data_IF_017122223482
#
_entry.id   IF_017122223482
#
_cell.length_a   1.000
_cell.length_b   1.000
_cell.length_c   1.000
_cell.angle_alpha   90.00
_cell.angle_beta   90.00
_cell.angle_gamma   90.00
#
_symmetry.space_group_name_H-M   'P 1'
#
loop_
_entity.id
_entity.type
_entity.pdbx_description
1 polymer ?
#
# COMPACT_ATOMS: atom_id res chain seq x y z
N UNK A 1 -7.24 13.15 7.61
CA UNK A 1 -7.96 13.13 6.01
C UNK A 1 -9.16 12.09 5.96
N UNK A 2 -10.32 13.25 6.15
CA UNK A 2 -11.61 12.13 6.72
C UNK A 2 -11.50 11.45 5.60
N UNK A 3 -12.39 9.75 6.24
CA UNK A 3 -12.38 8.93 5.35
C UNK A 3 -13.91 9.44 5.05
N UNK A 4 -14.33 10.25 3.94
CA UNK A 4 -15.54 10.32 3.40
C UNK A 4 -16.52 9.04 3.10
N UNK A 5 -17.91 8.95 4.24
CA UNK A 5 -18.82 7.97 4.01
C UNK A 5 -19.38 7.69 3.00
N UNK A 6 -18.36 6.83 2.44
CA UNK A 6 -18.74 6.44 0.59
C UNK A 6 -19.23 5.30 1.27
N UNK A 7 -20.17 4.58 2.27
CA UNK A 7 -20.27 3.29 2.41
C UNK A 7 -20.85 2.16 1.09
N UNK A 8 -19.89 1.35 0.50
CA UNK A 8 -20.38 0.42 -0.41
C UNK A 8 -21.18 -0.10 -0.22
N UNK A 9 -21.92 -0.59 0.41
CA UNK A 9 -23.23 -1.21 1.16
C UNK A 9 -24.23 -0.33 0.89
N UNK A 10 -24.07 0.83 0.41
CA UNK A 10 -25.42 1.82 0.49
C UNK A 10 -25.56 1.57 -1.91
N UNK A 11 -25.07 0.38 -2.00
CA UNK A 11 -24.74 -0.18 -3.71
C UNK A 11 -26.11 -1.30 -3.39
N UNK A 12 -26.72 -1.26 -2.57
CA UNK A 12 -28.05 -2.16 -2.39
C UNK A 12 -29.05 -1.40 -3.17
N UNK A 13 -29.68 -1.93 -4.33
CA UNK A 13 -30.42 -0.89 -5.38
C UNK A 13 -31.85 -1.16 -4.48
N UNK A 14 -32.23 0.39 -4.28
CA UNK A 14 -33.16 0.85 -3.22
C UNK A 14 -34.20 1.15 -4.43
N UNK A 15 -35.52 0.11 -4.03
CA UNK A 15 -36.58 0.07 -4.87
C UNK A 15 -37.53 1.41 -4.37
N UNK A 16 -37.40 2.70 -5.34
CA UNK A 16 -38.10 4.06 -5.31
C UNK A 16 -39.27 3.87 -4.36
N UNK A 17 -39.57 4.73 -3.51
CA UNK A 17 -40.99 4.71 -3.22
C UNK A 17 -40.90 6.46 -3.71
N UNK A 18 -42.18 6.88 -4.02
CA UNK A 18 -42.73 8.05 -4.68
C UNK A 18 -42.63 9.37 -3.97
N UNK A 19 -42.44 10.84 -4.83
CA UNK A 19 -42.70 11.88 -4.41
C UNK A 19 -43.87 12.31 -3.48
N UNK A 20 -43.94 13.00 -2.61
CA UNK A 20 -45.24 14.18 -2.55
C UNK A 20 -45.13 14.98 -1.53
N UNK A 21 -44.36 16.37 -2.51
CA UNK A 21 -44.39 17.59 -1.31
C UNK A 21 -45.22 18.36 -0.78
N UNK A 22 -45.64 19.67 0.05
CA UNK A 22 -46.05 20.59 0.40
C UNK A 22 -45.12 21.66 0.83
N UNK A 23 -45.98 22.84 0.88
CA UNK A 23 -45.13 23.79 1.08
C UNK A 23 -45.72 24.91 1.84
N UNK A 24 -44.94 25.40 2.79
CA UNK A 24 -45.23 27.12 2.71
C UNK A 24 -46.51 27.49 4.24
N UNK A 25 -46.36 28.64 4.33
CA UNK A 25 -46.91 30.14 5.16
C UNK A 25 -46.93 29.64 6.80
N UNK A 26 -46.50 30.88 7.17
CA UNK A 26 -46.38 32.65 7.57
C UNK A 26 -47.27 32.85 8.76
N UNK A 27 -47.41 33.92 9.22
CA UNK A 27 -45.90 34.91 9.49
C UNK A 27 -44.66 35.18 10.30
N UNK A 28 -45.45 36.23 11.57
CA UNK A 28 -46.19 37.13 11.90
C UNK A 28 -45.59 38.08 12.13
N UNK A 29 -46.19 39.51 12.42
CA UNK A 29 -45.69 41.05 12.61
C UNK A 29 -45.79 41.23 14.00
N UNK A 30 -44.51 42.51 13.69
CA UNK A 30 -44.92 43.77 15.11
C UNK A 30 -45.83 44.41 15.87
N UNK A 31 -45.38 44.95 16.72
CA UNK A 31 -45.94 46.57 16.79
C UNK A 31 -44.66 47.22 17.80
N UNK A 32 -44.68 48.20 17.43
CA UNK A 32 -44.69 49.85 18.49
C UNK A 32 -44.83 49.77 19.83
N UNK A 33 -44.13 51.33 20.69
CA UNK A 33 -43.91 52.41 19.96
C UNK A 33 -43.22 52.92 21.21
N UNK A 34 -41.55 53.56 21.34
CA UNK A 34 -42.20 54.64 20.98
C UNK A 34 -42.93 55.84 22.13
N UNK A 35 -42.53 56.36 23.40
CA UNK A 35 -42.74 57.33 24.20
C UNK A 35 -41.38 58.26 24.38
N UNK A 36 -41.57 59.29 24.60
CA UNK A 36 -40.71 60.79 25.38
C UNK A 36 -39.43 60.43 25.41
N UNK A 37 -38.65 61.31 24.72
CA UNK A 37 -37.80 62.13 25.19
C UNK A 37 -37.50 62.91 25.90
N UNK A 38 -36.59 63.38 26.69
CA UNK A 38 -36.72 64.02 27.88
C UNK A 38 -35.95 64.24 29.45
N UNK A 39 -34.82 63.30 29.36
CA UNK A 39 -34.26 63.42 30.78
C UNK A 39 -32.72 63.43 30.55
N UNK A 40 -32.28 64.73 30.50
CA UNK A 40 -30.71 64.58 31.16
C UNK A 40 -29.61 64.01 31.17
N UNK A 41 -28.62 64.14 30.59
CA UNK A 41 -26.58 63.78 30.89
C UNK A 41 -26.62 62.78 31.35
N UNK A 42 -26.03 62.25 30.59
CA UNK A 42 -24.78 61.26 30.34
C UNK A 42 -23.43 61.95 30.11
N UNK A 43 -22.28 61.73 30.22
CA UNK A 43 -21.12 62.21 29.55
C UNK A 43 -20.26 61.01 28.64
N UNK A 44 -20.47 61.67 27.02
CA UNK A 44 -20.52 59.85 26.40
C UNK A 44 -18.81 60.17 26.11
N UNK A 45 -18.08 59.12 27.35
CA UNK A 45 -16.55 58.93 27.39
C UNK A 45 -17.14 57.71 28.22
N UNK A 46 -17.06 56.80 28.22
CA UNK A 46 -15.30 56.01 28.25
C UNK A 46 -15.08 54.05 27.31
N UNK A 47 -16.61 54.24 26.87
CA UNK A 47 -16.63 52.79 26.06
C UNK A 47 -15.82 52.71 25.13
N UNK A 48 -15.02 54.12 24.43
CA UNK A 48 -14.50 53.58 23.01
C UNK A 48 -13.18 52.83 23.46
N UNK A 49 -12.58 52.96 24.57
CA UNK A 49 -10.95 52.44 24.66
C UNK A 49 -11.08 50.88 25.44
N UNK A 50 -12.27 50.40 25.68
CA UNK A 50 -12.73 48.73 26.07
C UNK A 50 -13.02 48.09 24.33
N UNK A 51 -13.61 48.83 23.48
CA UNK A 51 -13.71 48.61 21.93
C UNK A 51 -12.65 48.26 21.49
N UNK A 52 -11.59 49.13 21.21
CA UNK A 52 -10.42 49.35 21.03
C UNK A 52 -9.70 48.01 21.11
N UNK A 53 -9.22 47.81 22.65
CA UNK A 53 -8.68 46.69 22.75
C UNK A 53 -9.23 45.42 22.51
N UNK A 54 -10.55 45.41 22.83
CA UNK A 54 -11.07 44.05 22.06
C UNK A 54 -11.12 44.06 20.53
N UNK A 55 -11.03 44.84 19.95
CA UNK A 55 -10.65 45.00 18.37
C UNK A 55 -9.10 44.96 18.40
N UNK A 56 -8.09 45.35 18.94
CA UNK A 56 -6.85 44.32 19.02
C UNK A 56 -6.92 43.39 19.62
N UNK A 57 -7.40 42.67 20.46
CA UNK A 57 -7.14 41.05 21.03
C UNK A 57 -7.93 40.40 19.98
N UNK A 58 -8.89 40.48 18.83
CA UNK A 58 -9.85 40.01 17.96
C UNK A 58 -8.31 39.80 17.11
N UNK A 59 -7.96 40.73 16.72
CA UNK A 59 -6.98 40.92 15.12
C UNK A 59 -5.34 40.54 15.83
N UNK A 60 -5.08 40.39 16.76
CA UNK A 60 -3.92 39.88 17.30
C UNK A 60 -4.51 38.36 17.19
N UNK A 61 -5.80 37.38 17.73
CA UNK A 61 -5.92 36.35 17.74
C UNK A 61 -6.00 35.61 16.30
N UNK A 62 -6.50 36.80 15.70
CA UNK A 62 -6.70 36.11 14.42
C UNK A 62 -5.54 35.95 13.70
N UNK A 63 -4.58 37.10 13.36
CA UNK A 63 -3.05 37.00 13.42
C UNK A 63 -2.61 35.39 13.55
N UNK A 64 -2.30 35.76 14.98
CA UNK A 64 -1.85 34.32 15.39
C UNK A 64 -2.33 32.84 14.62
N UNK A 65 -4.25 32.89 14.72
CA UNK A 65 -4.60 32.22 14.02
C UNK A 65 -4.27 31.37 12.55
N UNK A 66 -3.92 32.44 11.71
CA UNK A 66 -3.19 32.84 10.35
C UNK A 66 -2.10 32.22 10.58
N UNK A 67 -1.03 32.49 11.72
CA UNK A 67 0.59 32.26 11.65
C UNK A 67 0.46 30.99 11.61
N UNK A 68 -0.37 30.22 12.86
CA UNK A 68 -0.11 28.75 13.38
C UNK A 68 -0.54 28.18 12.27
N UNK A 69 -1.57 28.26 11.22
CA UNK A 69 -1.70 27.32 9.93
C UNK A 69 -1.00 27.21 8.73
N UNK A 70 -0.62 28.88 8.83
CA UNK A 70 0.39 28.68 7.86
C UNK A 70 2.00 28.15 8.05
N UNK A 71 2.19 27.76 9.62
CA UNK A 71 3.54 27.02 10.04
C UNK A 71 3.00 25.99 10.07
N UNK A 72 1.36 25.09 10.11
CA UNK A 72 1.18 24.09 10.47
C UNK A 72 1.32 23.20 8.78
N UNK A 73 0.64 24.29 7.80
CA UNK A 73 0.93 23.78 6.40
C UNK A 73 2.45 23.57 6.39
N UNK A 74 3.30 24.90 6.60
CA UNK A 74 4.59 24.68 6.15
C UNK A 74 5.15 23.20 6.59
N UNK A 75 4.91 22.77 7.93
CA UNK A 75 5.21 22.04 8.35
C UNK A 75 4.98 20.42 7.71
N UNK A 76 3.88 20.53 7.22
CA UNK A 76 2.86 19.80 6.83
C UNK A 76 3.57 19.37 5.40
N UNK A 77 4.14 20.02 4.29
CA UNK A 77 4.81 19.98 3.34
C UNK A 77 6.22 19.76 3.23
N UNK A 78 6.77 19.78 3.89
CA UNK A 78 8.12 19.53 4.90
C UNK A 78 8.08 17.99 5.18
N UNK A 79 6.79 17.57 5.39
CA UNK A 79 7.11 16.30 5.58
C UNK A 79 7.48 14.87 4.92
N UNK A 80 8.93 14.63 4.63
CA UNK A 80 9.35 13.88 3.52
C UNK A 80 8.27 12.21 3.84
N UNK A 81 7.31 11.94 2.86
CA UNK A 81 6.07 10.94 2.91
C UNK A 81 7.05 9.46 2.44
N UNK A 82 8.41 9.93 2.26
CA UNK A 82 8.89 8.48 1.37
C UNK A 82 9.83 7.99 2.49
N UNK A 83 10.49 8.95 3.31
CA UNK A 83 11.00 8.41 4.43
C UNK A 83 10.27 7.71 5.83
N UNK A 84 8.56 8.50 5.64
CA UNK A 84 8.07 7.72 7.08
C UNK A 84 7.31 6.76 6.52
N UNK A 85 7.21 6.40 5.11
CA UNK A 85 6.30 5.59 4.70
C UNK A 85 7.20 4.10 4.66
N UNK A 86 8.49 4.55 4.26
CA UNK A 86 9.44 3.27 4.06
C UNK A 86 9.91 2.91 5.57
N UNK A 87 10.23 3.54 6.36
CA UNK A 87 10.45 3.27 8.04
C UNK A 87 8.82 2.78 8.65
N UNK A 88 8.22 3.06 8.49
CA UNK A 88 6.44 2.69 8.63
C UNK A 88 6.03 1.15 8.42
N UNK A 89 6.42 1.08 7.09
CA UNK A 89 5.81 0.05 6.35
C UNK A 89 7.25 -1.57 6.34
N UNK A 90 8.01 -1.04 6.77
CA UNK A 90 9.33 -2.19 6.97
C UNK A 90 8.79 -2.48 8.55
N UNK A 91 8.97 -3.87 8.81
CA UNK A 91 8.75 -4.70 10.39
C UNK A 91 10.31 -4.08 11.12
N UNK A 92 11.52 -4.20 10.79
CA UNK A 92 12.90 -3.82 11.19
C UNK A 92 13.32 -2.47 10.27
N UNK A 93 13.96 -1.54 10.71
CA UNK A 93 14.98 -1.22 9.86
C UNK A 93 15.94 -2.06 9.63
N UNK A 94 16.87 -2.09 8.30
CA UNK A 94 18.00 -2.84 7.84
C UNK A 94 18.74 -1.42 7.46
N UNK A 95 19.94 -2.56 7.29
CA UNK A 95 21.47 -1.77 7.22
C UNK A 95 21.03 -0.94 5.57
N UNK A 96 20.55 -0.89 5.18
CA UNK A 96 20.21 -0.36 3.41
C UNK A 96 19.54 0.98 3.84
N UNK A 97 18.78 1.36 4.73
CA UNK A 97 18.29 2.88 5.34
C UNK A 97 19.68 3.94 5.97
N UNK A 98 21.06 3.45 5.77
CA UNK A 98 21.82 4.35 6.53
C UNK A 98 22.30 4.86 5.40
N UNK A 99 22.32 3.90 3.87
CA UNK A 99 23.48 4.46 2.58
C UNK A 99 22.31 5.13 1.28
N UNK A 100 21.19 4.34 1.58
CA UNK A 100 20.22 4.60 0.47
C UNK A 100 19.17 5.21 1.02
N UNK A 101 18.50 6.14 0.21
CA UNK A 101 16.96 7.20 0.84
C UNK A 101 15.88 6.44 -0.47
N UNK A 102 15.22 5.56 0.47
CA UNK A 102 14.04 5.12 -0.54
C UNK A 102 13.04 5.96 -0.95
N UNK A 103 12.41 5.80 -1.81
CA UNK A 103 11.92 6.91 -2.59
C UNK A 103 10.76 5.80 -3.30
N UNK A 104 10.05 6.74 -3.22
CA UNK A 104 8.33 6.11 -4.30
C UNK A 104 7.70 6.63 -5.48
N UNK A 105 7.39 6.24 -6.28
CA UNK A 105 7.43 6.36 -8.02
C UNK A 105 6.14 5.73 -8.44
N UNK A 106 5.11 5.97 -9.10
CA UNK A 106 4.26 5.35 -10.01
C UNK A 106 4.88 5.27 -11.01
N UNK A 107 4.97 3.93 -11.20
CA UNK A 107 4.91 2.55 -12.20
C UNK A 107 3.96 1.63 -12.77
N UNK A 108 3.75 2.27 -14.26
CA UNK A 108 2.91 1.30 -14.96
C UNK A 108 3.67 -0.48 -14.88
N UNK A 109 2.89 -1.10 -14.20
CA UNK A 109 3.43 -2.83 -15.31
C UNK A 109 3.49 -3.57 -16.60
N UNK A 110 4.43 -4.04 -16.94
CA UNK A 110 4.15 -3.96 -18.24
C UNK A 110 3.56 -5.65 -18.22
N UNK A 111 2.51 -5.59 -17.90
CA UNK A 111 1.41 -6.98 -17.68
C UNK A 111 0.55 -7.23 -19.22
N UNK A 112 1.43 -7.32 -19.85
CA UNK A 112 1.08 -7.71 -21.19
C UNK A 112 1.05 -9.29 -21.07
N UNK A 113 0.00 -10.26 -21.79
CA UNK A 113 -0.94 -11.12 -21.11
C UNK A 113 0.05 -11.87 -22.18
N UNK A 114 -0.41 -11.88 -23.64
CA UNK A 114 0.11 -12.45 -24.69
C UNK A 114 1.86 -12.23 -25.27
N UNK A 115 2.49 -11.47 -24.59
CA UNK A 115 4.19 -11.12 -24.68
C UNK A 115 5.03 -11.40 -23.70
N UNK A 116 5.30 -12.22 -23.47
CA UNK A 116 6.59 -12.74 -22.93
C UNK A 116 7.67 -11.78 -22.18
N UNK A 117 7.65 -11.39 -21.20
CA UNK A 117 8.84 -10.25 -20.86
C UNK A 117 10.12 -11.08 -20.73
N UNK A 118 11.31 -10.30 -20.80
CA UNK A 118 12.39 -11.38 -21.31
C UNK A 118 13.05 -12.11 -20.18
N UNK A 119 11.70 -12.21 -18.97
CA UNK A 119 12.58 -13.04 -17.83
C UNK A 119 11.57 -14.19 -17.74
N UNK A 120 10.16 -14.26 -18.82
CA UNK A 120 9.89 -15.28 -19.08
C UNK A 120 9.55 -15.87 -20.26
N UNK A 121 10.66 -15.76 -21.40
CA UNK A 121 10.57 -16.53 -22.05
C UNK A 121 11.02 -17.88 -21.82
N UNK A 122 11.30 -18.65 -23.11
CA UNK A 122 11.68 -20.41 -22.86
C UNK A 122 12.89 -20.69 -22.46
N UNK A 123 12.97 -21.58 -21.88
CA UNK A 123 14.34 -21.69 -20.73
C UNK A 123 15.45 -21.85 -21.42
N UNK A 124 16.77 -20.76 -21.45
CA UNK A 124 17.97 -20.03 -22.21
C UNK A 124 18.80 -19.28 -21.47
N UNK A 125 19.97 -19.59 -21.56
CA UNK A 125 21.14 -19.23 -20.54
C UNK A 125 20.50 -17.46 -20.72
N UNK A 126 20.16 -17.06 -21.43
CA UNK A 126 19.91 -15.08 -21.66
C UNK A 126 18.68 -15.06 -20.47
N UNK A 127 18.26 -15.95 -20.14
CA UNK A 127 16.63 -15.99 -19.15
C UNK A 127 17.30 -16.06 -17.75
N UNK A 128 17.97 -17.28 -17.47
CA UNK A 128 18.73 -17.40 -16.67
C UNK A 128 19.17 -16.09 -15.90
N UNK A 129 20.61 -15.56 -16.99
CA UNK A 129 21.45 -14.14 -16.61
C UNK A 129 20.02 -13.25 -16.23
N UNK A 130 19.25 -13.15 -16.90
CA UNK A 130 18.20 -11.99 -16.55
C UNK A 130 18.19 -11.83 -14.93
N UNK A 131 17.57 -13.16 -14.54
CA UNK A 131 17.14 -13.41 -13.17
C UNK A 131 18.23 -12.94 -12.04
N UNK A 132 19.82 -13.49 -12.59
CA UNK A 132 20.86 -13.09 -11.86
C UNK A 132 21.07 -12.02 -11.70
N UNK A 133 20.81 -11.07 -12.83
CA UNK A 133 21.12 -9.43 -12.47
C UNK A 133 19.51 -8.81 -11.49
N UNK A 134 18.75 -9.75 -11.38
CA UNK A 134 17.99 -9.64 -9.99
C UNK A 134 18.53 -9.40 -8.75
N UNK A 135 19.28 -10.32 -8.69
CA UNK A 135 20.00 -10.82 -7.10
C UNK A 135 19.55 -12.43 -6.49
N UNK A 136 19.16 -12.96 -7.46
CA UNK A 136 18.34 -14.39 -6.97
C UNK A 136 19.57 -14.73 -6.57
N UNK A 137 21.01 -14.95 -6.93
CA UNK A 137 22.21 -15.86 -6.29
C UNK A 137 23.09 -14.78 -5.27
N UNK A 138 22.57 -13.46 -5.12
CA UNK A 138 23.47 -12.71 -4.44
C UNK A 138 23.84 -13.41 -3.01
N UNK A 139 25.04 -13.28 -2.97
CA UNK A 139 26.06 -13.89 -1.88
C UNK A 139 25.35 -13.13 -0.23
N UNK A 140 25.17 -14.10 0.78
CA UNK A 140 25.71 -13.25 2.13
C UNK A 140 26.44 -11.62 2.46
N UNK A 141 25.94 -10.91 2.59
CA UNK A 141 26.38 -9.55 3.12
C UNK A 141 26.83 -9.78 4.77
N UNK A 142 27.37 -9.03 4.96
CA UNK A 142 28.14 -9.03 6.60
C UNK A 142 27.25 -7.96 7.41
N UNK A 143 26.07 -8.17 8.58
CA UNK A 143 26.43 -7.30 9.34
C UNK A 143 26.73 -7.06 10.71
N UNK A 144 27.08 -5.81 11.13
CA UNK A 144 28.04 -5.89 12.48
C UNK A 144 27.77 -6.26 13.78
N UNK A 145 28.28 -7.31 14.57
CA UNK A 145 26.81 -7.26 15.98
C UNK A 145 26.78 -6.41 16.55
N UNK A 146 27.07 -5.51 16.40
CA UNK A 146 26.23 -4.19 17.17
C UNK A 146 25.16 -3.26 16.80
N UNK A 147 24.66 -3.97 15.35
CA UNK A 147 23.56 -3.62 14.27
C UNK A 147 22.67 -4.75 14.65
N UNK A 148 23.46 -6.29 14.57
CA UNK A 148 22.35 -7.09 14.90
C UNK A 148 21.20 -6.73 15.08
N UNK A 149 20.73 -6.72 16.70
CA UNK A 149 19.17 -6.59 17.11
C UNK A 149 18.63 -5.07 16.27
N UNK A 150 19.37 -4.45 16.22
CA UNK A 150 18.69 -2.79 15.43
C UNK A 150 18.13 -3.29 14.19
N UNK A 151 18.14 -3.94 13.81
CA UNK A 151 18.44 -5.11 12.33
C UNK A 151 17.47 -6.27 12.37
N UNK A 152 16.98 -6.46 13.27
CA UNK A 152 16.14 -8.01 13.82
C UNK A 152 16.61 -9.02 13.78
N UNK A 153 17.72 -9.24 13.56
CA UNK A 153 18.57 -10.30 13.97
C UNK A 153 18.58 -10.76 15.32
N UNK A 154 18.71 -12.50 15.52
CA UNK A 154 18.86 -13.58 17.21
C UNK A 154 20.29 -12.90 17.47
N UNK A 155 20.59 -12.74 18.81
CA UNK A 155 21.73 -12.81 19.73
C UNK A 155 22.33 -13.90 19.23
N UNK A 156 21.34 -15.08 19.05
CA UNK A 156 21.75 -17.04 18.48
C UNK A 156 21.86 -17.00 17.54
N UNK A 157 21.68 -16.15 16.66
CA UNK A 157 21.82 -16.34 14.84
C UNK A 157 23.34 -17.03 14.83
N UNK A 158 23.77 -17.80 14.18
CA UNK A 158 25.06 -18.23 13.34
C UNK A 158 26.16 -16.76 12.98
N UNK A 159 27.15 -16.60 13.41
CA UNK A 159 28.51 -15.84 13.01
C UNK A 159 29.36 -16.18 12.15
N UNK A 160 29.72 -15.27 11.67
CA UNK A 160 31.74 -15.50 11.23
C UNK A 160 31.81 -15.78 12.07
N UNK A 161 33.47 -16.45 11.65
CA UNK A 161 34.40 -16.27 12.38
C UNK A 161 35.10 -15.04 12.52
N UNK A 162 36.17 -14.80 13.75
CA UNK A 162 36.61 -13.66 13.90
C UNK A 162 37.85 -12.89 12.97
N UNK A 163 38.05 -14.36 12.17
CA UNK A 163 39.41 -14.43 10.97
C UNK A 163 38.48 -13.75 9.75
N UNK A 164 37.09 -13.71 9.34
CA UNK A 164 36.60 -12.77 8.52
C UNK A 164 35.88 -11.78 8.94
N UNK A 165 36.48 -11.72 10.43
CA UNK A 165 36.13 -9.88 10.76
C UNK A 165 34.20 -9.99 11.80
N UNK A 166 34.31 -11.35 12.09
CA UNK A 166 32.83 -11.52 12.95
C UNK A 166 31.39 -11.17 12.59
N UNK A 167 30.98 -11.06 13.16
CA UNK A 167 29.36 -10.58 12.67
C UNK A 167 27.93 -11.10 12.12
N UNK A 168 27.12 -11.20 11.86
CA UNK A 168 26.07 -12.30 10.95
C UNK A 168 26.07 -12.29 9.43
N UNK A 169 26.40 -13.38 9.16
CA UNK A 169 25.96 -13.57 7.43
C UNK A 169 24.18 -13.60 7.33
N UNK A 170 24.28 -12.68 6.39
CA UNK A 170 22.40 -12.73 5.79
C UNK A 170 22.20 -11.98 4.57
N UNK A 171 20.97 -11.94 3.90
CA UNK A 171 20.09 -11.90 2.96
C UNK A 171 18.83 -10.91 3.15
N UNK A 172 18.51 -10.79 2.06
CA UNK A 172 17.68 -10.02 2.27
C UNK A 172 16.42 -10.50 1.77
N UNK A 173 15.20 -10.03 2.79
CA UNK A 173 13.62 -11.00 1.82
C UNK A 173 13.19 -10.80 0.59
N UNK A 174 13.86 -10.02 0.01
CA UNK A 174 13.20 -9.07 -1.42
C UNK A 174 13.85 -10.22 -2.32
N UNK A 175 15.19 -10.38 -2.19
CA UNK A 175 15.88 -11.19 -3.19
C UNK A 175 15.54 -12.59 -2.79
N UNK A 176 15.23 -13.12 -1.60
CA UNK A 176 14.72 -14.23 -1.46
C UNK A 176 13.34 -14.71 -1.92
N UNK A 177 12.51 -13.62 -1.87
CA UNK A 177 11.28 -13.67 -2.72
C UNK A 177 11.11 -14.00 -4.16
N UNK A 178 12.38 -12.99 -4.64
CA UNK A 178 12.88 -13.25 -5.81
C UNK A 178 13.23 -14.56 -6.61
N UNK A 179 14.33 -15.22 -5.83
CA UNK A 179 14.59 -16.70 -5.67
C UNK A 179 13.92 -17.70 -5.61
N UNK A 180 12.63 -17.61 -4.82
CA UNK A 180 11.88 -18.42 -4.72
C UNK A 180 10.90 -18.27 -6.18
N UNK A 181 10.60 -17.33 -6.31
CA UNK A 181 9.93 -17.26 -8.06
C UNK A 181 10.50 -17.64 -9.04
N UNK A 182 12.37 -17.05 -9.12
CA UNK A 182 12.90 -17.92 -10.47
C UNK A 182 12.96 -19.74 -10.03
N UNK A 183 12.73 -20.06 -8.76
CA UNK A 183 12.61 -21.93 -8.67
C UNK A 183 11.53 -22.14 -9.05
N UNK A 184 10.47 -21.32 -9.10
CA UNK A 184 9.06 -22.07 -9.50
C UNK A 184 9.08 -21.89 -10.53
N UNK A 185 9.54 -20.83 -11.27
CA UNK A 185 9.81 -20.92 -12.69
C UNK A 185 10.62 -21.91 -13.50
N UNK A 186 11.72 -22.40 -12.85
CA UNK A 186 12.18 -23.36 -13.20
C UNK A 186 11.96 -24.62 -12.80
N UNK A 187 10.79 -24.93 -11.75
CA UNK A 187 10.04 -25.78 -11.55
C UNK A 187 8.39 -26.25 -11.46
N UNK A 188 7.85 -25.60 -12.53
CA UNK A 188 6.84 -25.40 -13.08
C UNK A 188 5.92 -26.91 -13.09
N UNK A 189 6.74 -27.79 -13.83
CA UNK A 189 5.68 -29.28 -14.35
C UNK A 189 5.89 -30.11 -13.13
N UNK A 190 5.94 -29.93 -11.78
CA UNK A 190 5.55 -31.18 -10.69
C UNK A 190 4.22 -31.40 -10.47
N UNK A 191 3.03 -30.50 -10.91
CA UNK A 191 2.06 -30.86 -10.44
C UNK A 191 0.89 -30.84 -11.95
N UNK A 192 1.48 -30.36 -13.30
CA UNK A 192 0.83 -30.30 -14.41
C UNK A 192 -0.13 -30.92 -14.76
N UNK A 193 0.15 -32.13 -15.07
CA UNK A 193 -0.44 -33.58 -15.43
C UNK A 193 -2.00 -33.67 -14.70
N UNK A 194 -1.51 -33.12 -13.32
CA UNK A 194 -3.21 -33.58 -12.32
C UNK A 194 -4.08 -32.38 -12.36
N UNK A 195 -3.47 -30.90 -12.67
CA UNK A 195 -4.11 -30.50 -13.03
C UNK A 195 -4.74 -29.66 -14.40
N UNK A 196 -4.00 -30.20 -15.35
CA UNK A 196 -4.85 -30.42 -16.82
C UNK A 196 -5.54 -31.93 -16.72
N UNK A 197 -5.90 -32.53 -16.00
CA UNK A 197 -6.85 -33.39 -16.27
C UNK A 197 -7.87 -32.62 -15.52
N UNK A 198 -7.89 -32.14 -14.48
CA UNK A 198 -8.98 -31.68 -14.16
C UNK A 198 -9.60 -30.32 -14.68
N UNK A 199 -8.98 -30.04 -15.82
CA UNK A 199 -9.55 -28.96 -16.85
C UNK A 199 -10.37 -27.72 -16.04
N UNK A 200 -9.77 -27.41 -15.53
CA UNK A 200 -10.74 -26.27 -14.30
C UNK A 200 -9.37 -24.84 -14.78
N UNK A 201 -10.28 -23.69 -14.39
CA UNK A 201 -9.63 -22.57 -14.56
C UNK A 201 -8.94 -22.45 -15.73
N UNK A 202 -7.12 -21.61 -15.86
CA UNK A 202 -6.55 -21.72 -16.70
C UNK A 202 -6.14 -23.17 -17.64
N UNK A 203 -6.09 -24.72 -16.74
CA UNK A 203 -6.10 -25.74 -17.05
C UNK A 203 -6.98 -26.28 -18.08
N UNK A 204 -8.20 -25.16 -18.27
CA UNK A 204 -9.38 -25.79 -18.99
C UNK A 204 -8.63 -25.34 -20.66
N UNK A 205 -7.69 -25.24 -20.95
CA UNK A 205 -7.05 -24.46 -22.10
C UNK A 205 -6.25 -25.53 -22.38
N UNK A 206 -5.37 -25.55 -23.73
CA UNK A 206 -4.29 -26.10 -24.22
C UNK A 206 -3.14 -26.03 -23.93
N UNK A 207 -2.07 -26.82 -23.55
CA UNK A 207 -0.83 -26.52 -22.90
C UNK A 207 -0.39 -25.43 -22.99
N UNK A 208 -0.03 -24.93 -24.51
CA UNK A 208 0.29 -23.29 -24.44
C UNK A 208 0.00 -22.20 -24.21
N UNK A 209 -1.29 -22.17 -23.82
CA UNK A 209 -2.22 -20.98 -23.41
C UNK A 209 -1.84 -21.60 -21.40
N UNK A 210 -1.39 -22.11 -21.31
CA UNK A 210 -1.53 -22.52 -20.00
C UNK A 210 -0.26 -21.76 -19.62
N UNK A 211 0.96 -22.48 -20.82
CA UNK A 211 2.38 -21.82 -20.14
C UNK A 211 2.47 -20.13 -20.14
N UNK A 212 1.52 -19.85 -21.21
CA UNK A 212 1.22 -18.32 -21.36
C UNK A 212 0.63 -17.79 -20.09
N UNK A 213 -0.40 -18.26 -19.74
CA UNK A 213 -0.64 -18.07 -18.42
C UNK A 213 0.25 -17.91 -17.08
N UNK A 214 0.92 -18.99 -16.75
CA UNK A 214 2.06 -18.98 -16.10
C UNK A 214 3.17 -18.28 -16.03
N UNK A 215 3.82 -18.22 -17.06
CA UNK A 215 5.01 -16.96 -17.42
C UNK A 215 4.23 -15.35 -17.07
N UNK A 216 2.89 -15.50 -17.52
CA UNK A 216 2.47 -13.97 -17.14
C UNK A 216 2.68 -13.88 -15.47
N UNK A 217 1.65 -14.88 -14.98
CA UNK A 217 1.98 -15.04 -13.54
C UNK A 217 3.27 -14.52 -12.74
N UNK A 218 4.38 -15.35 -13.34
CA UNK A 218 5.38 -15.28 -13.06
C UNK A 218 5.79 -13.74 -12.84
N UNK A 219 6.12 -13.29 -14.16
CA UNK A 219 6.33 -11.73 -14.13
C UNK A 219 5.73 -10.79 -13.35
N UNK A 220 4.07 -11.13 -13.58
CA UNK A 220 3.34 -9.84 -12.29
C UNK A 220 3.62 -10.11 -10.79
N UNK A 221 4.34 -11.22 -10.59
CA UNK A 221 4.57 -11.76 -9.38
C UNK A 221 6.17 -11.06 -8.90
N UNK A 222 6.94 -10.83 -9.83
CA UNK A 222 7.99 -10.21 -10.37
C UNK A 222 8.84 -8.60 -10.05
N UNK A 223 7.47 -8.53 -11.02
CA UNK A 223 7.14 -6.41 -11.04
C UNK A 223 6.72 -6.49 -9.17
N UNK A 224 5.26 -7.41 -8.96
CA UNK A 224 5.02 -6.99 -7.56
C UNK A 224 5.85 -6.93 -6.48
N UNK A 225 7.07 -7.35 -6.14
CA UNK A 225 8.63 -7.77 -5.21
C UNK A 225 8.92 -6.58 -6.28
N UNK A 226 9.34 -6.37 -6.79
CA UNK A 226 10.22 -4.92 -7.24
C UNK A 226 9.83 -3.83 -7.31
N UNK A 227 8.71 -3.68 -6.76
CA UNK A 227 7.91 -2.60 -6.86
C UNK A 227 7.63 -2.33 -5.45
N UNK A 228 7.70 -3.18 -4.65
CA UNK A 228 7.41 -3.25 -2.92
C UNK A 228 8.33 -4.36 -2.72
N UNK A 229 9.66 -4.16 -2.61
CA UNK A 229 10.58 -4.96 -1.65
C UNK A 229 10.68 -4.88 -0.32
N UNK A 230 10.68 -6.33 0.33
CA UNK A 230 10.85 -6.44 1.65
C UNK A 230 12.46 -6.07 2.07
N UNK A 231 12.40 -5.00 2.94
CA UNK A 231 13.91 -4.64 3.09
C UNK A 231 14.76 -5.54 4.24
N UNK A 232 13.43 -6.61 4.91
CA UNK A 232 13.71 -6.93 5.93
C UNK A 232 14.98 -7.87 5.46
N UNK A 233 15.73 -8.52 6.95
CA UNK A 233 16.86 -9.25 6.60
C UNK A 233 16.96 -10.56 7.31
N UNK A 234 17.24 -11.86 6.71
CA UNK A 234 17.27 -12.47 7.90
C UNK A 234 19.02 -13.57 8.28
N UNK A 235 18.74 -14.20 9.49
CA UNK A 235 19.85 -14.95 9.49
C UNK A 235 20.06 -15.87 9.48
N UNK A 236 20.93 -16.97 9.95
CA UNK A 236 20.93 -18.70 10.21
C UNK A 236 21.44 -19.03 11.40
N UNK A 237 20.58 -20.52 11.62
CA UNK A 237 21.15 -21.25 13.04
C UNK A 237 21.34 -22.06 12.42
N UNK A 238 22.68 -22.11 13.61
CA UNK A 238 23.49 -24.03 13.90
C UNK A 238 22.47 -25.21 13.79
N UNK A 239 22.38 -25.80 13.23
CA UNK A 239 21.47 -27.29 12.69
C UNK A 239 22.25 -28.04 13.69
N UNK A 240 21.98 -29.06 14.76
CA UNK A 240 22.67 -29.74 15.41
C UNK A 240 22.70 -31.32 14.82
N UNK A 241 21.65 -31.93 13.49
CA UNK A 241 21.85 -32.94 12.94
C UNK A 241 23.01 -32.84 11.98
N UNK A 242 22.97 -32.14 10.97
CA UNK A 242 23.80 -31.41 10.09
C UNK A 242 25.21 -31.13 10.51
N UNK A 243 25.34 -30.17 11.61
CA UNK A 243 26.73 -29.49 12.17
C UNK A 243 26.61 -28.13 10.96
N UNK A 244 25.57 -27.97 10.26
CA UNK A 244 26.02 -26.90 9.70
C UNK A 244 24.99 -25.88 9.77
N UNK A 245 24.86 -24.51 9.25
CA UNK A 245 24.35 -23.33 9.43
C UNK A 245 22.95 -23.35 8.57
N UNK A 246 21.94 -22.99 9.16
CA UNK A 246 20.39 -23.24 8.22
C UNK A 246 19.75 -22.17 8.01
N UNK A 247 19.09 -21.40 7.28
CA UNK A 247 18.77 -20.32 6.76
C UNK A 247 17.25 -20.32 8.03
N UNK A 248 17.48 -19.12 8.80
CA UNK A 248 15.92 -18.67 9.46
C UNK A 248 14.85 -18.04 8.77
N UNK A 249 14.10 -18.69 7.73
CA UNK A 249 13.13 -18.11 7.20
C UNK A 249 12.26 -17.98 7.84
N UNK A 250 11.87 -17.90 9.95
CA UNK A 250 10.63 -17.59 10.32
C UNK A 250 11.05 -16.28 10.90
N UNK A 251 10.94 -15.47 10.22
CA UNK A 251 10.95 -13.91 10.57
C UNK A 251 9.61 -13.32 10.73
N UNK A 252 9.81 -12.29 11.25
CA UNK A 252 8.44 -11.28 11.20
C UNK A 252 8.01 -10.11 10.51
N UNK A 253 7.21 -9.96 9.59
CA UNK A 253 6.86 -9.12 8.81
C UNK A 253 5.81 -8.23 9.56
N UNK A 254 5.64 -6.97 8.87
CA UNK A 254 4.47 -6.00 8.65
C UNK A 254 3.90 -5.92 7.99
N UNK A 255 2.20 -6.79 8.30
CA UNK A 255 1.52 -7.44 7.35
C UNK A 255 0.57 -6.46 7.35
N UNK A 256 -0.60 -6.19 5.99
CA UNK A 256 -1.63 -5.98 5.89
C UNK A 256 -2.41 -6.56 6.89
N UNK A 257 -3.81 -6.29 6.99
CA UNK A 257 -4.87 -6.44 7.88
C UNK A 257 -5.58 -8.13 6.80
N UNK A 258 -4.42 -8.56 6.14
CA UNK A 258 -5.28 -10.01 4.62
C UNK A 258 -6.34 -10.23 5.41
N UNK A 259 -6.83 -10.44 6.42
CA UNK A 259 -8.18 -11.03 6.71
C UNK A 259 -9.51 -10.65 6.17
N UNK A 260 -9.46 -9.21 7.31
CA UNK A 260 -10.44 -8.18 6.95
C UNK A 260 -10.06 -7.65 5.29
N UNK A 261 -9.31 -7.27 4.66
CA UNK A 261 -9.01 -7.40 3.24
C UNK A 261 -9.77 -8.06 2.16
N UNK A 262 -9.76 -9.44 2.57
CA UNK A 262 -10.49 -10.40 1.84
C UNK A 262 -11.92 -10.52 2.15
N UNK A 263 -12.00 -10.76 3.70
CA UNK A 263 -13.75 -10.60 3.83
C UNK A 263 -14.12 -9.70 3.30
N UNK A 264 -13.56 -8.28 3.35
CA UNK A 264 -14.28 -7.23 2.90
C UNK A 264 -14.47 -7.30 1.53
N UNK A 265 -13.80 -7.88 0.29
CA UNK A 265 -13.88 -8.13 -0.72
C UNK A 265 -14.80 -9.49 -1.36
N UNK A 266 -15.07 -10.42 -0.14
CA UNK A 266 -15.85 -11.20 -0.74
C UNK A 266 -17.59 -11.12 -0.10
N UNK A 267 -17.73 -10.03 1.05
CA UNK A 267 -18.85 -9.68 1.40
C UNK A 267 -19.77 -8.32 0.22
N UNK A 268 -18.80 -8.15 -0.57
CA UNK A 268 -18.89 -7.19 -1.63
C UNK A 268 -18.59 -7.48 -2.88
N UNK A 269 -18.96 -9.08 -3.34
CA UNK A 269 -19.03 -10.11 -4.50
C UNK A 269 -20.53 -9.51 -5.32
N UNK A 270 -20.93 -9.49 -6.40
CA UNK A 270 -22.02 -9.41 -6.81
C UNK A 270 -23.09 -10.52 -6.36
N UNK A 271 -24.07 -10.20 -6.20
CA UNK A 271 -25.37 -11.58 -5.40
C UNK A 271 -25.23 -12.56 -6.38
N UNK A 272 -24.76 -13.88 -6.15
CA UNK A 272 -25.01 -15.13 -6.84
C UNK A 272 -25.91 -15.43 -7.98
N UNK A 273 -27.33 -15.14 -7.50
CA UNK A 273 -28.50 -14.93 -7.78
C UNK A 273 -28.52 -13.60 -9.76
N UNK A 274 -27.76 -12.55 -9.49
CA UNK A 274 -27.62 -11.62 -10.40
C UNK A 274 -26.16 -12.38 -11.22
N UNK A 275 -25.30 -13.27 -10.22
CA UNK A 275 -24.26 -13.26 -10.69
C UNK A 275 -24.33 -14.50 -12.26
N UNK A 276 -25.23 -15.02 -11.97
CA UNK A 276 -25.44 -16.16 -13.20
C UNK A 276 -26.04 -15.37 -14.76
N UNK A 277 -26.88 -14.89 -14.44
CA UNK A 277 -27.73 -13.57 -15.62
C UNK A 277 -26.57 -12.18 -15.79
N UNK A 278 -25.68 -11.96 -15.72
CA UNK A 278 -24.56 -10.75 -15.48
C UNK A 278 -23.97 -10.92 -16.67
N UNK A 279 -24.18 -10.20 -17.68
CA UNK A 279 -24.11 -9.54 -19.37
C UNK A 279 -23.11 -8.08 -19.25
N UNK A 280 -21.83 -8.19 -19.21
CA UNK A 280 -21.25 -6.97 -19.24
C UNK A 280 -21.16 -6.75 -20.74
N UNK A 281 -21.81 -5.35 -20.79
CA UNK A 281 -22.51 -4.87 -22.59
C UNK A 281 -21.69 -3.80 -22.95
N UNK A 282 -21.05 -4.18 -24.23
CA UNK A 282 -20.28 -2.96 -24.69
C UNK A 282 -20.69 -1.39 -24.87
N UNK A 283 -20.43 -0.58 -24.40
CA UNK A 283 -20.54 0.79 -24.38
C UNK A 283 -20.20 1.49 -25.49
N UNK A 284 -20.52 2.75 -25.87
CA UNK A 284 -20.04 3.44 -26.70
C UNK A 284 -18.56 4.41 -26.73
N UNK A 285 -18.31 4.50 -25.39
CA UNK A 285 -17.19 5.10 -24.82
C UNK A 285 -15.92 3.63 -24.22
N UNK A 286 -16.82 2.75 -24.30
CA UNK A 286 -15.44 1.59 -24.00
C UNK A 286 -14.28 1.42 -24.89
N UNK A 287 -13.08 1.31 -24.70
CA UNK A 287 -11.73 1.15 -25.25
C UNK A 287 -11.71 -0.22 -25.93
N UNK A 288 -11.62 -0.31 -27.24
CA UNK A 288 -11.79 -1.73 -27.76
C UNK A 288 -10.03 -2.05 -28.30
N UNK A 289 -9.63 -2.93 -27.71
CA UNK A 289 -8.55 -2.99 -28.21
C UNK A 289 -8.56 -4.71 -29.51
N UNK A 290 -7.80 -4.05 -30.51
CA UNK A 290 -7.43 -4.93 -31.37
C UNK A 290 -7.40 -6.52 -31.35
N UNK A 291 -6.30 -6.57 -30.15
CA UNK A 291 -6.20 -7.71 -29.67
C UNK A 291 -6.34 -7.70 -28.11
N UNK A 292 -5.71 -9.43 -27.21
CA UNK A 292 -5.38 -9.43 -25.91
C UNK A 292 -4.16 -8.62 -25.73
N UNK A 293 -3.41 -7.55 -25.34
CA UNK A 293 -2.88 -6.80 -25.08
C UNK A 293 -1.12 -7.55 -24.83
#
# INVERSE_FOLDING_TARGET
>A
MSRKEYKYREMKMESNPSSSGASQSQDDEENQSLISAELLSHPAYTKSHRRRWLQYGLFFFLALSILINIVTVAQLKMVDLDDICSLYTSQAISPIFEDVKVTYQTRQFDGKFMNASKYTQDPSPQVDEFWMQLGVQNRHYRVPEHLATKYGLNPGHARLGPEFGGGYPVLFEFEHHLHCIDLLRQATYWNYDYYQEKAKGPFANAPPIVKTHVNHCIDILRQVIMCQPDLGVFGQYWIQETNEPFVDFHTDHKCKNFHEIRQWVADHQIPEDIYKDLKVTKRPDDIILEKIP
#
